data_IF_142652429591
#
_entry.id   IF_142652429591
#
_cell.length_a   1.000
_cell.length_b   1.000
_cell.length_c   1.000
_cell.angle_alpha   90.00
_cell.angle_beta   90.00
_cell.angle_gamma   90.00
#
_symmetry.space_group_name_H-M   'P 1'
#
loop_
_entity.id
_entity.type
_entity.pdbx_description
1 polymer ?
#
# COMPACT_ATOMS: atom_id res chain seq x y z
N UNK A 1 8.13 10.18 -14.53
CA UNK A 1 7.41 10.55 -14.69
C UNK A 1 7.28 12.42 -14.42
N UNK A 2 6.37 12.91 -15.43
CA UNK A 2 5.93 14.18 -15.01
C UNK A 2 4.66 14.09 -15.07
N UNK A 3 4.50 15.43 -14.98
CA UNK A 3 3.38 16.86 -13.76
C UNK A 3 2.36 16.60 -15.16
N UNK A 4 2.68 16.54 -16.82
CA UNK A 4 1.83 16.04 -18.04
C UNK A 4 1.22 14.02 -17.94
N UNK A 5 2.01 13.73 -17.79
CA UNK A 5 1.89 12.31 -17.64
C UNK A 5 0.91 11.59 -16.75
N UNK A 6 0.58 12.47 -15.73
CA UNK A 6 -0.11 12.25 -14.48
C UNK A 6 -1.37 13.01 -14.57
N UNK A 7 -1.21 14.91 -15.01
CA UNK A 7 -2.04 14.87 -15.48
C UNK A 7 -3.31 14.22 -16.59
N UNK A 8 -2.67 13.35 -17.25
CA UNK A 8 -3.40 12.61 -18.62
C UNK A 8 -4.09 11.62 -17.69
N UNK A 9 -3.14 10.98 -16.70
CA UNK A 9 -3.76 9.64 -16.01
C UNK A 9 -5.09 10.14 -15.21
N UNK A 10 -4.67 11.45 -14.71
CA UNK A 10 -6.21 11.65 -13.83
C UNK A 10 -7.34 12.13 -14.48
N UNK A 11 -7.40 12.81 -15.58
CA UNK A 11 -8.11 13.50 -16.60
C UNK A 11 -7.84 14.89 -16.48
N UNK A 12 -7.10 15.10 -15.92
CA UNK A 12 -6.86 16.92 -15.54
C UNK A 12 -6.08 17.62 -16.64
N UNK A 13 -6.60 18.54 -16.96
CA UNK A 13 -5.57 19.91 -17.71
C UNK A 13 -4.08 19.88 -16.58
N UNK A 14 -2.83 20.39 -17.11
CA UNK A 14 -1.93 20.62 -16.71
C UNK A 14 -1.94 21.68 -15.72
N UNK A 15 -2.75 23.02 -15.92
CA UNK A 15 -2.76 23.78 -15.47
C UNK A 15 -3.45 23.52 -14.07
N UNK A 16 -4.48 22.58 -13.96
CA UNK A 16 -5.57 22.89 -12.54
C UNK A 16 -4.66 21.72 -12.40
N UNK A 17 -3.58 21.16 -11.85
CA UNK A 17 -2.73 20.46 -11.60
C UNK A 17 -1.66 21.41 -10.85
N UNK A 18 -1.08 22.46 -11.45
CA UNK A 18 -0.39 23.42 -10.74
C UNK A 18 -1.06 24.43 -10.03
N UNK A 19 -2.49 24.42 -10.05
CA UNK A 19 -3.38 25.30 -9.10
C UNK A 19 -3.49 24.71 -7.81
N UNK A 20 -3.92 23.22 -7.58
CA UNK A 20 -4.09 22.76 -6.62
C UNK A 20 -2.79 22.15 -6.00
N UNK A 21 -1.42 22.01 -6.55
CA UNK A 21 -0.24 21.19 -5.78
C UNK A 21 1.08 22.28 -6.35
N UNK A 22 1.36 22.63 -4.69
CA UNK A 22 2.46 23.81 -5.00
C UNK A 22 3.75 22.80 -5.56
N UNK A 23 3.94 21.66 -5.60
CA UNK A 23 4.96 20.85 -6.03
C UNK A 23 4.66 19.69 -6.41
N UNK A 24 5.33 19.14 -6.99
CA UNK A 24 5.63 17.79 -7.85
C UNK A 24 5.58 16.87 -7.38
N UNK A 25 6.40 17.19 -5.80
CA UNK A 25 6.18 16.10 -4.45
C UNK A 25 4.85 15.55 -4.42
N UNK A 26 4.23 16.67 -4.07
CA UNK A 26 2.35 16.62 -3.71
C UNK A 26 1.70 16.16 -4.40
N UNK A 27 1.91 16.05 -5.43
CA UNK A 27 0.91 15.24 -6.66
C UNK A 27 1.42 13.68 -6.87
N UNK A 28 3.00 13.56 -6.83
CA UNK A 28 3.52 12.34 -7.04
C UNK A 28 2.62 11.38 -5.57
N UNK A 29 2.54 12.15 -4.33
CA UNK A 29 1.43 11.45 -3.36
C UNK A 29 0.58 11.21 -3.25
N UNK A 30 -0.40 11.87 -4.08
CA UNK A 30 -1.47 12.14 -4.13
C UNK A 30 -1.68 10.47 -5.56
N UNK A 31 -1.29 11.39 -6.24
CA UNK A 31 -1.13 9.74 -7.43
C UNK A 31 -0.89 7.91 -6.59
N UNK A 32 0.12 8.26 -5.31
CA UNK A 32 0.19 7.27 -4.98
C UNK A 32 -0.74 6.86 -3.97
N UNK A 33 -1.61 7.51 -3.39
CA UNK A 33 -2.71 7.15 -2.80
C UNK A 33 -4.11 6.46 -3.18
N UNK A 34 -4.23 7.37 -4.34
CA UNK A 34 -5.13 7.11 -5.45
C UNK A 34 -5.09 5.66 -6.00
N UNK A 35 -3.55 5.13 -6.07
CA UNK A 35 -2.98 3.39 -6.68
C UNK A 35 -3.53 2.97 -5.30
N UNK A 36 -3.00 3.20 -4.30
CA UNK A 36 -3.35 2.37 -3.04
C UNK A 36 -4.50 2.34 -2.83
N UNK A 37 -5.56 2.81 -2.82
CA UNK A 37 -7.20 3.04 -2.71
C UNK A 37 -7.55 1.83 -3.92
N UNK A 38 -7.19 1.73 -4.95
CA UNK A 38 -7.56 0.26 -5.86
C UNK A 38 -6.70 -0.67 -5.04
N UNK A 39 -5.67 -1.03 -4.57
CA UNK A 39 -4.92 -1.95 -4.33
C UNK A 39 -5.50 -2.00 -2.97
N UNK A 40 -6.06 -1.76 -2.27
CA UNK A 40 -7.04 -1.98 -0.95
C UNK A 40 -8.74 -2.10 -1.55
N UNK A 41 -8.67 -1.84 -2.33
CA UNK A 41 -10.15 -2.05 -3.03
C UNK A 41 -10.41 -4.08 -3.55
N UNK A 42 -9.17 -4.29 -4.14
CA UNK A 42 -8.90 -5.62 -4.39
C UNK A 42 -8.63 -6.33 -3.79
N UNK A 43 -7.95 -5.54 -2.34
CA UNK A 43 -7.55 -7.23 -1.02
C UNK A 43 -9.25 -7.14 -0.88
N UNK A 44 -10.00 -6.23 -0.55
CA UNK A 44 -11.12 -6.10 0.01
C UNK A 44 -12.11 -7.39 -1.12
N UNK A 45 -11.93 -7.25 -2.21
CA UNK A 45 -12.97 -8.23 -2.92
C UNK A 45 -12.07 -9.60 -2.52
N UNK A 46 -10.96 -9.67 -2.90
CA UNK A 46 -10.28 -11.25 -2.64
C UNK A 46 -10.89 -11.69 -0.81
N UNK A 47 -10.73 -10.98 -0.13
CA UNK A 47 -11.37 -11.45 1.38
C UNK A 47 -12.73 -11.85 1.28
N UNK A 48 -13.63 -10.58 0.43
CA UNK A 48 -15.16 -11.53 0.43
C UNK A 48 -14.67 -12.76 -0.54
N UNK A 49 -14.23 -13.27 -1.46
CA UNK A 49 -14.56 -14.08 -2.05
C UNK A 49 -13.64 -15.52 -1.74
N UNK A 50 -12.46 -15.55 -0.42
CA UNK A 50 -11.82 -16.66 -0.20
C UNK A 50 -11.86 -16.28 1.13
N UNK A 51 -12.18 -17.65 1.58
CA UNK A 51 -12.08 -17.94 3.16
C UNK A 51 -10.81 -18.64 3.88
N UNK A 52 -9.67 -18.89 2.45
CA UNK A 52 -8.25 -19.40 3.15
C UNK A 52 -7.53 -18.18 3.54
N UNK A 53 -6.82 -18.41 4.91
CA UNK A 53 -5.89 -16.98 5.57
C UNK A 53 -4.81 -17.08 4.66
N UNK A 54 -4.10 -18.01 4.11
CA UNK A 54 -2.96 -17.89 3.15
C UNK A 54 -3.02 -17.50 1.92
N UNK A 55 -3.72 -17.84 0.96
CA UNK A 55 -5.03 -16.85 0.11
C UNK A 55 -4.87 -15.59 0.44
N UNK A 56 -5.53 -15.06 0.77
CA UNK A 56 -5.26 -13.87 1.74
C UNK A 56 -4.35 -13.07 2.12
N UNK A 57 -3.11 -13.40 3.07
CA UNK A 57 -2.12 -13.40 3.30
C UNK A 57 -1.03 -13.14 2.00
N UNK A 58 -1.01 -13.78 0.99
CA UNK A 58 -0.65 -13.38 0.11
C UNK A 58 -1.08 -12.54 -0.72
N UNK A 59 -2.09 -12.77 -1.10
CA UNK A 59 -2.92 -11.49 -1.99
C UNK A 59 -2.20 -10.21 -1.55
N UNK A 60 -2.58 -9.96 -0.45
CA UNK A 60 -1.88 -8.83 0.41
C UNK A 60 -0.12 -8.49 0.09
N UNK A 61 0.59 -9.35 0.51
CA UNK A 61 1.62 -9.41 0.40
C UNK A 61 2.09 -9.01 -1.06
N UNK A 62 1.44 -9.86 -2.52
CA UNK A 62 1.68 -9.23 -3.51
C UNK A 62 1.14 -8.12 -4.42
N UNK A 63 -0.10 -7.20 -3.59
CA UNK A 63 -0.11 -6.01 -4.05
C UNK A 63 0.72 -5.10 -3.52
N UNK A 64 1.30 -5.45 -2.00
CA UNK A 64 2.30 -4.54 -1.88
C UNK A 64 3.28 -4.07 -2.51
N UNK A 65 3.81 -5.70 -2.72
CA UNK A 65 5.30 -6.13 -4.03
C UNK A 65 5.02 -5.23 -4.80
N UNK A 66 3.87 -5.36 -5.78
CA UNK A 66 3.28 -4.58 -6.75
C UNK A 66 3.28 -3.50 -6.73
N UNK A 67 2.92 -2.52 -5.70
CA UNK A 67 2.81 -1.27 -5.30
C UNK A 67 4.20 -0.65 -5.23
N UNK A 68 5.01 -1.12 -4.66
CA UNK A 68 6.30 -1.01 -4.25
C UNK A 68 7.24 -0.73 -5.82
N UNK A 69 7.12 -1.77 -6.33
CA UNK A 69 7.24 -2.24 -7.89
C UNK A 69 7.22 -0.50 -9.01
N UNK A 70 5.72 -0.51 -8.49
CA UNK A 70 5.38 0.83 -9.46
C UNK A 70 6.09 2.09 -8.95
N UNK A 71 6.23 1.95 -7.80
CA UNK A 71 6.75 3.31 -7.17
C UNK A 71 8.71 3.65 -7.26
N UNK A 72 9.35 2.25 -7.36
CA UNK A 72 10.34 2.36 -7.96
C UNK A 72 10.59 2.93 -9.57
N UNK A 73 9.79 2.61 -10.44
CA UNK A 73 9.60 2.90 -11.36
C UNK A 73 9.58 4.56 -11.60
N UNK A 74 8.46 5.11 -10.27
CA UNK A 74 7.79 6.13 -10.74
C UNK A 74 9.08 7.07 -10.02
N UNK A 75 9.79 6.89 -9.25
CA UNK A 75 10.93 7.60 -8.43
C UNK A 75 12.17 7.06 -8.70
N UNK A 76 12.92 7.60 -9.25
CA UNK A 76 14.54 7.04 -9.88
C UNK A 76 15.59 7.83 -9.31
N UNK A 77 15.00 9.40 -8.63
CA UNK A 77 16.26 9.97 -7.96
C UNK A 77 16.09 9.83 -6.37
N UNK A 78 17.22 10.42 -5.93
CA UNK A 78 17.36 10.61 -4.59
C UNK A 78 16.01 11.32 -3.42
N UNK A 79 15.76 12.70 -4.48
CA UNK A 79 14.39 13.23 -4.09
C UNK A 79 13.24 12.76 -3.97
N UNK A 80 12.32 11.64 -4.76
CA UNK A 80 11.34 11.07 -5.29
C UNK A 80 11.54 10.28 -4.30
N UNK A 81 12.76 9.30 -3.77
CA UNK A 81 12.91 8.34 -2.62
C UNK A 81 12.27 8.97 -1.32
N UNK A 82 13.20 10.41 -1.17
CA UNK A 82 13.09 10.77 0.29
C UNK A 82 11.26 11.78 0.18
N UNK A 83 11.37 11.63 -0.44
CA UNK A 83 9.16 11.98 -0.37
C UNK A 83 8.65 11.08 -0.13
N UNK A 84 8.91 9.60 -1.01
CA UNK A 84 8.28 8.54 -0.59
C UNK A 84 8.16 8.21 0.61
N UNK A 85 9.59 8.51 1.27
CA UNK A 85 9.55 7.99 2.60
C UNK A 85 8.74 8.70 3.47
N UNK A 86 8.95 9.78 3.52
CA UNK A 86 7.88 10.84 4.07
C UNK A 86 6.55 10.74 4.20
N UNK A 87 6.38 10.25 2.96
CA UNK A 87 4.63 10.44 2.89
C UNK A 87 4.32 8.64 3.28
N UNK A 88 5.24 7.54 3.38
CA UNK A 88 4.37 6.66 3.63
C UNK A 88 4.46 6.58 5.42
N UNK A 89 5.52 6.99 5.76
CA UNK A 89 5.73 7.36 7.40
C UNK A 89 4.69 8.20 7.72
N UNK A 90 4.38 9.47 6.79
CA UNK A 90 2.67 10.09 7.19
C UNK A 90 1.35 9.42 7.43
N UNK A 91 1.60 8.20 6.74
CA UNK A 91 0.27 7.41 6.37
C UNK A 91 0.39 6.18 6.47
N UNK A 92 1.52 5.81 7.60
CA UNK A 92 1.88 4.32 8.30
C UNK A 92 0.44 4.14 9.22
N UNK A 93 0.02 4.35 9.91
CA UNK A 93 -1.22 4.18 10.91
C UNK A 93 -2.69 4.15 9.80
N UNK A 94 -2.67 4.71 8.67
CA UNK A 94 -3.79 4.60 7.78
C UNK A 94 -3.58 3.25 6.71
N UNK A 95 -2.56 3.25 6.42
CA UNK A 95 -2.25 1.88 5.77
C UNK A 95 -2.59 0.73 6.30
N UNK A 96 -1.88 0.69 7.67
CA UNK A 96 -1.84 -0.42 8.55
C UNK A 96 -4.01 -0.45 9.47
N UNK A 97 -4.20 0.28 9.19
CA UNK A 97 -5.70 0.07 9.80
C UNK A 97 -6.76 -0.40 8.23
N UNK A 98 -5.92 0.44 7.05
CA UNK A 98 -6.57 -0.11 6.20
C UNK A 98 -6.60 -1.77 5.65
N UNK A 99 -4.96 -2.80 6.29
CA UNK A 99 -4.90 -3.77 5.85
C UNK A 99 -5.16 -4.63 7.21
N UNK A 100 -5.71 -3.76 8.21
CA UNK A 100 -6.06 -4.43 9.15
C UNK A 100 -8.02 -5.31 8.83
N UNK A 101 -8.23 -4.12 8.39
CA UNK A 101 -9.91 -4.64 8.40
C UNK A 101 -9.91 -6.12 7.27
N UNK A 102 -9.24 -6.47 5.97
CA UNK A 102 -9.77 -7.88 5.99
C UNK A 102 -9.35 -8.95 6.58
N UNK A 103 -8.14 -8.70 7.31
CA UNK A 103 -7.55 -10.02 7.87
C UNK A 103 -8.07 -10.14 9.39
N UNK A 104 -9.03 -9.08 10.37
CA UNK A 104 -9.84 -8.93 10.91
C UNK A 104 -10.75 -10.01 11.30
N UNK A 105 -11.40 -10.75 10.45
CA UNK A 105 -12.35 -11.88 10.98
C UNK A 105 -11.53 -13.16 10.44
N UNK A 106 -10.51 -13.14 10.26
CA UNK A 106 -9.39 -14.45 10.65
C UNK A 106 -8.33 -13.98 12.16
N UNK A 107 -8.43 -13.15 12.72
CA UNK A 107 -8.01 -12.90 14.00
C UNK A 107 -8.79 -12.99 15.33
N UNK A 108 -8.19 -13.00 16.32
CA UNK A 108 -9.17 -12.86 17.98
C UNK A 108 -10.09 -11.70 18.34
N UNK A 109 -8.90 -10.61 18.31
CA UNK A 109 -9.42 -9.35 18.61
C UNK A 109 -8.44 -8.39 17.35
N UNK A 110 -9.33 -6.84 17.87
CA UNK A 110 -8.47 -5.92 17.22
C UNK A 110 -6.87 -6.08 16.65
N UNK A 111 -6.27 -5.82 17.54
CA UNK A 111 -5.14 -6.11 18.03
C UNK A 111 -4.25 -6.84 17.48
N UNK A 112 -4.56 -8.04 17.55
CA UNK A 112 -4.39 -9.21 16.36
C UNK A 112 -4.15 -8.39 15.09
N UNK A 113 -5.43 -8.42 14.45
CA UNK A 113 -5.59 -7.49 13.03
C UNK A 113 -4.66 -6.66 12.87
N UNK A 114 -4.52 -5.85 13.49
CA UNK A 114 -3.56 -4.71 13.40
C UNK A 114 -2.00 -5.24 13.76
N UNK A 115 -1.70 -5.97 14.70
CA UNK A 115 -0.52 -6.91 14.55
C UNK A 115 0.09 -7.23 13.01
N UNK A 116 -0.78 -8.21 12.88
CA UNK A 116 -0.47 -8.77 11.35
C UNK A 116 -0.32 -7.63 10.27
N UNK A 117 -1.24 -6.74 10.16
CA UNK A 117 -1.27 -5.56 8.94
C UNK A 117 0.02 -4.76 9.27
N UNK A 118 0.30 -4.27 10.35
CA UNK A 118 2.14 -4.22 10.92
C UNK A 118 3.31 -4.78 10.44
N UNK A 119 3.21 -6.13 10.56
CA UNK A 119 4.35 -6.77 10.59
C UNK A 119 4.01 -7.35 8.69
N UNK A 120 2.88 -7.53 8.03
CA UNK A 120 2.81 -7.40 6.23
C UNK A 120 3.55 -6.17 6.00
N UNK A 121 2.87 -4.83 6.19
CA UNK A 121 3.27 -3.90 5.81
C UNK A 121 4.74 -3.78 5.86
N UNK A 122 5.15 -3.31 7.02
CA UNK A 122 7.02 -3.24 7.66
C UNK A 122 7.72 -3.98 6.83
N UNK A 123 7.37 -5.44 7.04
CA UNK A 123 8.39 -6.79 6.66
C UNK A 123 8.28 -6.33 4.97
N UNK A 124 7.39 -6.69 4.47
CA UNK A 124 7.23 -6.55 3.14
C UNK A 124 8.18 -5.14 2.44
N UNK A 125 7.44 -4.26 2.85
CA UNK A 125 8.87 -3.11 2.56
C UNK A 125 10.36 -2.85 3.08
N UNK A 126 10.62 -4.36 3.53
CA UNK A 126 12.01 -4.15 4.01
C UNK A 126 12.69 -5.27 3.24
N UNK A 127 11.71 -5.52 1.75
CA UNK A 127 12.22 -6.90 1.23
C UNK A 127 12.14 -8.29 2.31
N UNK A 128 11.24 -9.01 2.71
CA UNK A 128 11.44 -9.89 3.65
C UNK A 128 10.58 -10.37 2.51
N UNK A 129 10.85 -12.01 2.12
CA UNK A 129 10.00 -13.10 1.31
C UNK A 129 9.08 -13.22 1.99
N UNK A 130 7.76 -13.78 1.27
CA UNK A 130 6.45 -14.45 1.98
C UNK A 130 6.40 -15.20 2.90
N UNK A 131 7.29 -16.37 2.45
CA UNK A 131 7.28 -17.89 3.55
C UNK A 131 7.54 -17.15 4.87
N UNK A 132 9.13 -16.14 4.53
CA UNK A 132 9.70 -15.78 6.37
C UNK A 132 8.52 -15.01 6.92
N UNK A 133 7.56 -14.51 6.71
CA UNK A 133 6.82 -13.64 6.88
C UNK A 133 5.03 -14.25 7.39
N UNK A 134 5.07 -15.12 6.39
CA UNK A 134 3.61 -16.10 6.71
C UNK A 134 3.93 -17.02 7.81
N UNK A 135 4.86 -17.41 8.27
CA UNK A 135 5.69 -18.41 9.17
C UNK A 135 5.08 -18.71 10.58
N UNK A 136 5.16 -16.67 10.88
CA UNK A 136 5.05 -15.82 12.16
C UNK A 136 3.68 -15.86 12.04
N UNK A 137 3.18 -15.20 10.76
CA UNK A 137 1.62 -14.66 10.81
C UNK A 137 0.38 -15.68 11.09
N UNK A 138 1.15 -17.03 10.49
CA UNK A 138 -0.42 -18.19 10.62
C UNK A 138 -0.32 -19.02 12.23
N UNK A 139 0.62 -18.77 12.68
CA UNK A 139 0.65 -18.40 14.45
C UNK A 139 -0.33 -18.17 14.84
N UNK A 140 -0.84 -16.72 14.47
CA UNK A 140 -2.12 -15.93 15.14
C UNK A 140 -2.99 -15.74 14.39
N UNK A 141 -2.93 -16.57 13.56
CA UNK A 141 -4.24 -16.41 12.62
C UNK A 141 -5.02 -18.02 12.95
N UNK A 142 -6.04 -17.95 13.03
CA UNK A 142 -7.89 -19.18 13.28
C UNK A 142 -7.21 -20.03 12.16
#
# INVERSE_FOLDING_TARGET
MTIRSVAKACGVAVGTVYNYFSGKEEFAALVLLTRWKKTTEHIDSVARECAEPETLVRCIYQELCAYMDQYRVLFQDEAAIAVFTASFARYHELLRAQLAKPVRPLCQNDFEAEFVAEALLTWTVAGEGFDEIYQVIRKILN
#
